data_IF_945052885057
#
_entry.id   IF_945052885057
#
_cell.length_a   1.000
_cell.length_b   1.000
_cell.length_c   1.000
_cell.angle_alpha   90.00
_cell.angle_beta   90.00
_cell.angle_gamma   90.00
#
_symmetry.space_group_name_H-M   'P 1'
#
loop_
_entity.id
_entity.type
_entity.pdbx_description
1 polymer ?
#
# COMPACT_ATOMS: atom_id res chain seq x y z
N UNK A 1 -5.50 -18.72 -7.89
CA UNK A 1 -4.87 -17.15 -8.33
C UNK A 1 -3.64 -17.47 -9.99
N UNK A 2 -3.87 -17.40 -11.32
CA UNK A 2 -3.34 -17.42 -12.06
C UNK A 2 -2.49 -16.27 -11.69
N UNK A 3 -1.26 -16.30 -12.04
CA UNK A 3 -0.56 -14.92 -11.78
C UNK A 3 -0.43 -13.78 -12.75
N UNK A 4 -1.39 -13.93 -13.62
CA UNK A 4 -2.11 -12.48 -14.54
C UNK A 4 -3.37 -11.78 -13.49
N UNK A 5 -4.22 -13.11 -12.84
CA UNK A 5 -5.15 -12.45 -11.67
C UNK A 5 -4.71 -11.55 -10.83
N UNK A 6 -3.51 -11.78 -9.94
CA UNK A 6 -2.81 -11.60 -9.12
C UNK A 6 -2.17 -10.45 -9.67
N UNK A 7 -1.53 -10.19 -10.34
CA UNK A 7 -1.12 -8.61 -11.48
C UNK A 7 -2.43 -7.80 -11.81
N UNK A 8 -3.03 -8.21 -11.89
CA UNK A 8 -4.24 -7.25 -12.68
C UNK A 8 -5.13 -6.92 -11.16
N UNK A 9 -5.67 -7.43 -10.26
CA UNK A 9 -5.98 -7.20 -9.17
C UNK A 9 -5.02 -5.97 -8.38
N UNK A 10 -3.91 -6.30 -8.20
CA UNK A 10 -2.28 -5.08 -7.73
C UNK A 10 -2.40 -4.17 -8.58
N UNK A 11 -2.70 -4.67 -10.23
CA UNK A 11 -2.82 -2.90 -10.75
C UNK A 11 -3.56 -2.26 -10.79
N UNK A 12 -5.29 -3.09 -10.27
CA UNK A 12 -6.58 -2.02 -10.43
C UNK A 12 -6.91 -1.53 -8.85
N UNK A 13 -5.82 -1.83 -7.71
CA UNK A 13 -5.68 -1.04 -6.79
C UNK A 13 -4.91 -0.13 -6.62
N UNK A 14 -3.72 -0.11 -7.14
CA UNK A 14 -2.96 0.61 -7.49
C UNK A 14 -3.36 1.77 -8.13
N UNK A 15 -4.28 1.60 -9.22
CA UNK A 15 -4.67 2.58 -10.46
C UNK A 15 -5.79 3.10 -10.04
N UNK A 16 -6.49 3.22 -9.01
CA UNK A 16 -8.03 3.96 -8.32
C UNK A 16 -7.46 4.92 -7.85
N UNK A 17 -7.28 6.36 -8.64
CA UNK A 17 -6.67 8.09 -7.83
C UNK A 17 -8.19 8.20 -7.00
N UNK A 18 -9.26 7.81 -7.62
CA UNK A 18 -10.55 7.77 -6.78
C UNK A 18 -10.75 7.77 -5.88
N UNK A 19 -10.21 6.38 -5.20
CA UNK A 19 -10.28 5.93 -3.87
C UNK A 19 -9.55 6.62 -2.80
N UNK A 20 -8.78 7.74 -2.75
CA UNK A 20 -7.71 8.58 -2.43
C UNK A 20 -8.17 10.43 -3.13
N UNK A 21 -9.70 10.40 -3.48
CA UNK A 21 -9.89 12.09 -2.96
C UNK A 21 -10.61 12.29 -1.83
N UNK A 22 -9.98 12.46 -0.86
CA UNK A 22 -10.86 13.08 0.28
C UNK A 22 -11.62 13.92 0.30
N UNK A 23 -13.08 14.85 0.29
CA UNK A 23 -13.38 16.00 0.04
C UNK A 23 -12.76 17.13 0.86
N UNK A 24 -12.24 18.04 0.01
CA UNK A 24 -11.88 19.46 0.67
C UNK A 24 -10.65 19.72 -0.25
N UNK A 25 -9.37 19.02 -1.32
CA UNK A 25 -8.50 19.58 -1.64
C UNK A 25 -8.61 18.41 -3.42
N UNK A 26 -8.04 19.49 -4.06
CA UNK A 26 -7.31 18.42 -5.32
C UNK A 26 -5.79 17.71 -4.86
N UNK A 27 -5.75 16.62 -5.75
CA UNK A 27 -4.42 15.93 -6.11
C UNK A 27 -3.20 17.04 -6.33
N UNK A 28 -3.53 17.97 -7.23
CA UNK A 28 -2.43 19.25 -7.58
C UNK A 28 -2.65 20.00 -6.37
N UNK A 29 -3.05 19.98 -5.42
CA UNK A 29 -3.15 20.89 -4.12
C UNK A 29 -2.37 20.52 -3.07
N UNK A 30 -2.06 19.67 -3.29
CA UNK A 30 -1.10 19.10 -1.69
C UNK A 30 0.46 19.04 -2.61
N UNK A 31 1.00 19.24 -1.25
CA UNK A 31 2.82 19.06 -1.18
C UNK A 31 3.13 17.42 -1.23
N UNK A 32 3.94 16.98 -2.32
CA UNK A 32 4.63 15.85 -1.91
C UNK A 32 5.08 15.26 -0.29
N UNK A 33 5.13 16.90 0.64
CA UNK A 33 5.34 16.18 1.60
C UNK A 33 4.59 15.36 2.58
N UNK A 34 2.76 16.64 2.04
CA UNK A 34 2.17 15.71 2.94
C UNK A 34 1.50 14.19 2.76
N UNK A 35 1.82 13.96 1.15
CA UNK A 35 1.65 12.57 0.69
C UNK A 35 2.21 11.56 1.68
N UNK A 36 3.47 11.71 1.93
CA UNK A 36 4.20 11.07 2.49
C UNK A 36 4.52 11.34 4.22
N UNK A 37 3.83 12.11 5.03
CA UNK A 37 3.70 12.38 6.39
C UNK A 37 2.33 12.31 7.12
N UNK A 38 1.60 12.50 6.35
CA UNK A 38 0.10 12.60 6.78
C UNK A 38 -0.05 11.47 7.58
N UNK A 39 -0.73 11.47 8.14
CA UNK A 39 -1.28 10.11 9.28
C UNK A 39 -1.63 9.04 8.67
N UNK A 40 -3.19 9.45 7.78
CA UNK A 40 -4.00 8.84 7.15
C UNK A 40 -3.33 8.30 6.10
N UNK A 41 -2.45 8.44 5.56
CA UNK A 41 -1.81 7.74 4.16
C UNK A 41 -0.55 6.98 4.75
N UNK A 42 0.10 7.12 6.03
CA UNK A 42 0.65 6.13 6.26
C UNK A 42 -0.33 5.31 7.07
N UNK A 43 -1.18 5.11 7.99
CA UNK A 43 -2.09 4.17 8.07
C UNK A 43 -2.41 3.53 6.92
N UNK A 44 -3.19 3.79 5.97
CA UNK A 44 -3.68 3.29 4.47
C UNK A 44 -2.32 2.40 3.99
N UNK A 45 -1.34 3.27 3.87
CA UNK A 45 0.32 2.14 3.54
C UNK A 45 0.19 1.36 4.63
N UNK A 46 0.09 1.15 5.61
CA UNK A 46 0.53 0.30 7.31
C UNK A 46 -1.03 -0.75 6.84
N UNK A 47 -1.96 -0.71 6.51
CA UNK A 47 -2.94 -1.28 6.65
C UNK A 47 -2.55 -2.25 5.13
N UNK A 48 -2.22 -1.79 3.65
CA UNK A 48 -2.12 -2.24 2.34
C UNK A 48 -1.08 -3.69 2.86
N UNK A 49 -0.12 -2.97 3.50
CA UNK A 49 0.94 -4.00 4.19
C UNK A 49 0.38 -5.24 4.53
N UNK A 50 -0.27 -4.95 5.98
CA UNK A 50 -0.89 -6.12 6.22
C UNK A 50 -1.80 -6.80 5.53
N UNK A 51 -2.46 -6.57 4.81
CA UNK A 51 -3.17 -7.01 3.65
C UNK A 51 -2.44 -7.68 2.92
N UNK A 52 -1.07 -7.21 2.27
CA UNK A 52 -0.60 -8.46 1.66
C UNK A 52 0.33 -9.74 2.09
N UNK A 53 0.16 -8.89 3.64
CA UNK A 53 1.07 -10.49 4.14
C UNK A 53 0.42 -11.34 4.58
N UNK A 54 -1.28 -11.02 4.65
CA UNK A 54 -2.33 -11.79 4.85
C UNK A 54 -2.53 -12.68 3.73
N UNK A 55 -2.69 -11.76 2.24
CA UNK A 55 -3.31 -12.36 1.17
C UNK A 55 -1.67 -13.20 0.89
N UNK A 56 -0.61 -13.09 1.28
CA UNK A 56 0.44 -13.94 0.86
C UNK A 56 0.04 -15.61 1.21
N UNK A 57 -0.86 -15.56 2.52
CA UNK A 57 -1.27 -17.33 3.07
C UNK A 57 -1.93 -17.50 1.49
N UNK A 58 -2.85 -16.76 1.30
CA UNK A 58 -3.78 -17.74 0.23
C UNK A 58 -3.31 -17.92 -1.38
N UNK A 59 -1.85 -17.00 -1.38
CA UNK A 59 -1.31 -17.69 -2.60
C UNK A 59 -0.34 -19.34 -2.61
N UNK A 60 -0.86 -20.18 -3.56
CA UNK A 60 -0.23 -21.17 -3.52
C UNK A 60 1.03 -21.12 -4.22
N UNK A 61 1.42 -20.46 -4.97
CA UNK A 61 2.88 -20.14 -5.76
C UNK A 61 3.92 -19.76 -4.81
N UNK A 62 4.96 -20.31 -4.42
CA UNK A 62 6.27 -19.61 -3.34
C UNK A 62 6.50 -18.72 -3.37
N UNK A 63 7.05 -18.49 -4.85
CA UNK A 63 7.86 -16.50 -5.68
C UNK A 63 6.43 -16.06 -4.68
N UNK A 64 5.43 -16.10 -5.50
CA UNK A 64 4.64 -15.19 -5.31
C UNK A 64 4.47 -15.19 -4.03
N UNK A 65 3.97 -15.73 -3.35
CA UNK A 65 3.85 -15.45 -1.78
C UNK A 65 4.95 -15.19 -0.88
N UNK A 66 6.24 -15.38 -1.16
CA UNK A 66 7.87 -14.49 -0.85
C UNK A 66 7.64 -12.92 -1.37
N UNK A 67 7.06 -13.30 -2.53
CA UNK A 67 7.01 -11.67 -2.70
C UNK A 67 6.09 -10.60 -2.47
N UNK A 68 4.95 -10.92 -2.11
CA UNK A 68 4.01 -10.30 -1.30
C UNK A 68 4.45 -10.05 0.22
N UNK A 69 4.66 -11.08 0.49
CA UNK A 69 5.18 -11.17 2.32
C UNK A 69 6.02 -9.83 1.95
N UNK A 70 7.89 -10.24 1.35
CA UNK A 70 8.46 -9.05 1.42
C UNK A 70 8.03 -7.56 1.11
N UNK A 71 6.99 -7.49 0.06
CA UNK A 71 6.39 -5.97 -0.33
C UNK A 71 5.34 -5.52 1.11
N UNK A 72 4.34 -6.23 1.88
CA UNK A 72 3.62 -6.16 2.54
C UNK A 72 4.44 -5.96 4.01
N UNK A 73 5.42 -6.49 4.00
CA UNK A 73 6.65 -6.14 5.33
C UNK A 73 7.37 -4.75 5.00
N UNK A 74 7.82 -4.53 3.62
CA UNK A 74 8.27 -3.56 3.51
C UNK A 74 7.48 -2.34 3.72
N UNK A 75 6.33 -2.11 3.40
CA UNK A 75 5.24 -1.31 3.58
C UNK A 75 4.83 -0.99 5.13
N UNK A 76 4.92 -2.08 6.04
CA UNK A 76 4.74 -1.57 7.18
C UNK A 76 6.24 -0.91 7.60
N UNK A 77 7.25 -1.33 7.32
CA UNK A 77 8.01 -0.79 7.65
C UNK A 77 8.88 0.80 7.84
N UNK A 78 8.51 1.01 6.34
CA UNK A 78 8.11 2.45 5.73
C UNK A 78 7.71 3.42 6.17
N UNK A 79 5.72 2.91 6.69
CA UNK A 79 4.87 3.49 7.21
C UNK A 79 5.30 3.66 8.37
N UNK A 80 5.81 2.60 9.54
CA UNK A 80 6.13 3.08 10.84
C UNK A 80 7.52 4.10 10.38
N UNK A 81 8.56 4.34 9.92
CA UNK A 81 9.96 4.26 9.83
C UNK A 81 9.66 6.30 9.49
N UNK A 82 8.71 6.44 8.71
CA UNK A 82 8.07 8.19 8.64
C UNK A 82 7.20 8.18 9.37
N UNK A 83 6.03 7.59 10.05
CA UNK A 83 5.94 8.32 10.96
C UNK A 83 6.41 8.47 12.38
N UNK A 84 7.44 7.27 12.56
CA UNK A 84 8.70 8.13 13.78
C UNK A 84 9.68 9.12 13.20
N UNK A 85 10.02 9.55 12.06
CA UNK A 85 10.46 10.58 12.02
C UNK A 85 9.63 11.98 11.91
N UNK A 86 8.35 12.05 11.51
CA UNK A 86 7.70 12.86 11.20
C UNK A 86 6.40 13.46 12.29
N UNK A 87 6.96 12.28 13.76
CA UNK A 87 5.94 12.54 15.07
C UNK A 87 7.23 13.04 15.93
#
# INVERSE_FOLDING_TARGET
>A
MTPTRFFACTTAILASPGLLAHPGHSLSEESWGHWLTSPDHLLVLGLLGIAFVVLARLIAEPRLRKAARFAGAAMIVAALAIWGFAA
#
